data_IF_062959536763
#
_entry.id   IF_062959536763
#
_cell.length_a   1.000
_cell.length_b   1.000
_cell.length_c   1.000
_cell.angle_alpha   90.00
_cell.angle_beta   90.00
_cell.angle_gamma   90.00
#
_symmetry.space_group_name_H-M   'P 1'
#
loop_
_entity.id
_entity.type
_entity.pdbx_description
1 polymer ?
#
# COMPACT_ATOMS: atom_id res chain seq x y z
N UNK A 1 -13.77 4.63 22.77
CA UNK A 1 -12.35 4.93 24.00
C UNK A 1 -12.23 3.54 23.71
N UNK A 2 -13.02 2.67 24.49
CA UNK A 2 -12.51 1.08 25.01
C UNK A 2 -12.14 0.48 23.91
N UNK A 3 -13.08 0.30 23.28
CA UNK A 3 -12.56 -0.19 21.58
C UNK A 3 -11.59 -0.34 21.01
N UNK A 4 -10.98 1.29 21.54
CA UNK A 4 -9.68 1.51 20.09
C UNK A 4 -8.24 0.97 21.33
N UNK A 5 -8.35 1.26 22.92
CA UNK A 5 -7.73 0.74 23.42
C UNK A 5 -7.63 -0.71 23.12
N UNK A 6 -8.36 -1.51 23.50
CA UNK A 6 -8.28 -2.82 23.25
C UNK A 6 -7.42 -3.12 22.07
N UNK A 7 -8.03 -2.32 20.36
CA UNK A 7 -7.57 -2.63 19.54
C UNK A 7 -5.92 -2.11 19.63
N UNK A 8 -5.25 -1.12 20.17
CA UNK A 8 -4.01 -1.18 20.51
C UNK A 8 -3.48 -1.90 20.91
N UNK A 9 -3.81 -1.98 22.41
CA UNK A 9 -3.17 -3.31 23.32
C UNK A 9 -3.20 -4.79 22.28
N UNK A 10 -3.82 -5.29 21.88
CA UNK A 10 -3.83 -6.39 20.96
C UNK A 10 -2.71 -6.17 19.57
N UNK A 11 -2.58 -5.20 18.89
CA UNK A 11 -1.54 -5.23 18.13
C UNK A 11 -0.35 -4.79 19.07
N UNK A 12 -0.27 -4.39 20.03
CA UNK A 12 0.90 -4.07 20.55
C UNK A 12 1.58 -5.41 21.09
N UNK A 13 0.38 -6.69 21.56
CA UNK A 13 0.38 -7.81 21.81
C UNK A 13 1.13 -8.79 20.82
N UNK A 14 1.37 -8.19 19.62
CA UNK A 14 1.39 -8.69 18.33
C UNK A 14 3.11 -8.45 17.49
N UNK A 15 3.86 -7.70 18.65
CA UNK A 15 4.78 -6.76 18.05
C UNK A 15 4.85 -5.38 17.39
N UNK A 16 3.35 -5.17 16.97
CA UNK A 16 3.68 -3.97 16.43
C UNK A 16 3.55 -3.19 17.57
N UNK A 17 4.40 -2.00 17.40
CA UNK A 17 5.48 -0.87 18.06
C UNK A 17 3.79 0.35 18.00
N UNK A 18 3.86 0.76 19.45
CA UNK A 18 2.29 1.57 19.45
C UNK A 18 2.92 2.96 18.24
N UNK A 19 3.88 3.74 18.15
CA UNK A 19 4.19 4.44 17.25
C UNK A 19 4.11 4.62 15.80
N UNK A 20 3.61 3.07 15.48
CA UNK A 20 3.37 2.55 14.20
C UNK A 20 2.10 2.54 13.75
N UNK A 21 0.87 2.82 14.72
CA UNK A 21 0.05 3.21 14.77
C UNK A 21 -0.99 4.62 14.82
N UNK A 22 -1.71 4.40 13.57
CA UNK A 22 -2.06 6.31 13.36
C UNK A 22 -3.47 6.32 13.52
N UNK A 23 -4.05 6.32 14.17
CA UNK A 23 -5.45 6.81 14.09
C UNK A 23 -6.52 8.23 13.45
N UNK A 24 -7.06 7.85 12.49
CA UNK A 24 -7.75 8.61 11.54
C UNK A 24 -9.22 9.51 12.88
N UNK A 25 -9.50 10.85 12.39
CA UNK A 25 -10.83 11.28 12.90
C UNK A 25 -11.86 10.18 12.82
N UNK A 26 -12.47 9.96 14.18
CA UNK A 26 -13.46 9.16 14.13
C UNK A 26 -14.68 9.89 13.17
N UNK A 27 -15.60 8.68 12.44
CA UNK A 27 -16.93 9.41 12.10
C UNK A 27 -18.21 8.96 12.44
N UNK A 28 -19.10 9.90 12.54
CA UNK A 28 -20.52 9.65 13.25
C UNK A 28 -21.45 9.55 12.55
N UNK A 29 -22.08 8.84 12.55
CA UNK A 29 -23.77 9.37 11.68
C UNK A 29 -24.42 8.61 12.49
N UNK A 30 -26.14 9.35 12.70
CA UNK A 30 -27.32 9.13 12.75
C UNK A 30 -27.71 7.67 12.52
N UNK A 31 -28.05 6.83 13.46
CA UNK A 31 -29.12 5.88 13.16
C UNK A 31 -30.54 6.13 13.37
N UNK A 32 -30.72 5.93 12.24
CA UNK A 32 -32.84 6.20 12.74
C UNK A 32 -33.62 4.61 12.14
N UNK A 33 -34.44 4.78 12.84
CA UNK A 33 -35.62 3.12 12.16
C UNK A 33 -36.73 3.87 11.80
N UNK A 34 -36.76 3.00 10.26
CA UNK A 34 -38.50 3.74 9.58
C UNK A 34 -39.68 3.18 10.66
N UNK A 35 -40.98 3.84 10.54
CA UNK A 35 -42.00 3.66 11.72
C UNK A 35 -42.82 3.23 10.05
N UNK A 36 -43.67 2.26 10.22
CA UNK A 36 -44.58 1.99 9.34
C UNK A 36 -46.02 1.80 10.10
N UNK A 37 -46.71 2.26 9.70
CA UNK A 37 -48.09 2.17 10.08
C UNK A 37 -49.01 1.95 8.70
N UNK A 38 -49.83 0.55 9.22
CA UNK A 38 -50.49 0.24 7.78
C UNK A 38 -49.72 -0.63 6.90
N UNK A 39 -48.09 -0.88 6.70
CA UNK A 39 -47.42 -1.48 5.60
C UNK A 39 -46.87 0.42 4.95
N UNK A 40 -47.58 1.48 5.36
CA UNK A 40 -47.17 2.82 4.82
C UNK A 40 -46.67 3.35 5.97
N UNK A 41 -45.01 4.05 5.40
CA UNK A 41 -44.25 4.86 6.05
C UNK A 41 -44.67 5.77 6.57
N UNK A 42 -44.30 6.27 7.66
CA UNK A 42 -45.10 7.27 8.41
C UNK A 42 -44.04 8.41 9.21
N UNK A 43 -43.02 7.88 9.22
CA UNK A 43 -41.73 8.53 9.41
C UNK A 43 -40.58 7.64 10.12
N UNK A 44 -39.44 8.39 10.50
CA UNK A 44 -38.46 7.76 11.22
C UNK A 44 -38.17 8.05 12.50
N UNK A 45 -37.47 6.92 13.61
CA UNK A 45 -36.95 7.26 14.76
C UNK A 45 -35.64 7.86 14.94
N UNK A 46 -35.09 8.04 16.03
CA UNK A 46 -33.38 8.11 15.99
C UNK A 46 -33.13 7.44 16.86
N UNK A 47 -32.51 6.20 16.58
CA UNK A 47 -31.89 5.23 17.53
C UNK A 47 -30.80 4.78 18.19
N UNK A 48 -29.70 5.90 18.03
CA UNK A 48 -28.42 6.27 18.36
C UNK A 48 -27.89 6.67 17.01
N UNK A 49 -26.43 6.66 17.22
CA UNK A 49 -24.87 7.21 16.57
C UNK A 49 -24.44 6.07 16.07
N UNK A 50 -23.82 5.59 15.14
CA UNK A 50 -23.27 4.79 14.55
C UNK A 50 -21.56 5.61 14.37
N UNK A 51 -20.63 5.49 15.30
CA UNK A 51 -19.29 5.85 15.46
C UNK A 51 -18.09 4.83 14.61
N UNK A 52 -17.52 5.22 13.43
CA UNK A 52 -16.63 4.35 12.87
C UNK A 52 -15.26 4.90 12.71
N UNK A 53 -13.90 4.48 13.43
CA UNK A 53 -12.83 4.98 13.23
C UNK A 53 -11.52 4.25 12.55
N UNK A 54 -11.09 4.77 11.41
CA UNK A 54 -10.31 3.78 11.00
C UNK A 54 -8.59 4.27 11.37
N UNK A 55 -7.66 2.94 11.15
CA UNK A 55 -6.42 3.44 11.62
C UNK A 55 -5.41 2.52 10.83
N UNK A 56 -3.78 3.21 10.49
CA UNK A 56 -3.12 2.49 9.74
C UNK A 56 -1.94 2.05 10.08
N UNK A 57 -1.38 0.70 10.01
CA UNK A 57 -0.03 0.75 10.86
C UNK A 57 1.12 0.87 9.44
N UNK A 58 1.91 1.62 10.28
CA UNK A 58 3.26 1.45 8.94
C UNK A 58 4.41 1.18 10.02
N UNK A 59 5.10 -0.09 9.49
CA UNK A 59 6.22 -0.54 10.00
C UNK A 59 7.38 -1.34 9.43
N UNK A 60 8.39 -1.29 9.38
CA UNK A 60 9.29 -1.94 8.52
C UNK A 60 9.28 -3.65 9.06
N UNK A 61 8.91 -3.97 10.41
CA UNK A 61 8.95 -5.28 10.94
C UNK A 61 7.21 -5.87 9.94
N UNK A 62 7.57 -6.84 8.97
CA UNK A 62 6.41 -7.20 8.00
C UNK A 62 5.94 -7.77 8.34
N UNK A 63 6.32 -9.23 9.67
CA UNK A 63 6.14 -10.16 10.11
C UNK A 63 4.95 -10.10 11.21
N UNK A 64 5.57 -8.75 11.61
CA UNK A 64 4.31 -8.31 12.75
C UNK A 64 3.30 -7.81 13.10
N UNK A 65 3.35 -6.87 11.24
CA UNK A 65 2.53 -6.54 10.61
C UNK A 65 1.58 -7.77 9.86
N UNK A 66 2.07 -8.30 9.28
CA UNK A 66 1.07 -9.51 8.58
C UNK A 66 0.26 -10.84 9.57
N UNK A 67 1.29 -11.17 11.33
CA UNK A 67 0.75 -11.75 11.75
C UNK A 67 -0.64 -10.98 12.82
N UNK A 68 -0.43 -9.53 12.97
CA UNK A 68 -1.87 -8.42 13.71
C UNK A 68 -2.58 -8.70 12.79
N UNK A 69 -2.66 -8.57 11.46
CA UNK A 69 -3.83 -8.24 9.78
C UNK A 69 -4.26 -9.72 10.08
N UNK A 70 -4.11 -10.30 9.96
CA UNK A 70 -4.28 -12.12 10.10
C UNK A 70 -5.41 -12.23 11.31
N UNK A 71 -4.71 -11.91 12.32
CA UNK A 71 -5.60 -12.30 13.96
C UNK A 71 -6.21 -11.19 14.39
N UNK A 72 -6.21 -9.97 13.61
CA UNK A 72 -6.89 -9.05 13.93
C UNK A 72 -8.51 -9.18 13.82
N UNK A 73 -9.24 -9.80 13.32
CA UNK A 73 -10.38 -10.66 13.37
C UNK A 73 -11.22 -11.13 14.28
N UNK A 74 -10.19 -11.26 14.99
CA UNK A 74 -10.75 -12.17 16.15
C UNK A 74 -11.24 -11.51 17.72
N UNK A 75 -10.98 -9.81 17.09
CA UNK A 75 -11.62 -8.89 18.23
C UNK A 75 -13.15 -9.19 18.19
N UNK A 76 -13.48 -9.77 17.00
CA UNK A 76 -15.04 -9.62 16.35
C UNK A 76 -15.60 -10.76 18.25
N UNK A 77 -15.02 -11.52 17.96
CA UNK A 77 -15.68 -12.41 19.33
C UNK A 77 -15.47 -11.56 20.69
N UNK A 78 -14.83 -10.89 20.71
CA UNK A 78 -15.02 -9.76 21.69
C UNK A 78 -15.72 -8.16 21.51
N UNK A 79 -16.54 -8.65 20.58
CA UNK A 79 -17.90 -7.36 20.49
C UNK A 79 -17.03 -6.08 19.70
N UNK A 80 -15.95 -6.13 19.03
CA UNK A 80 -15.38 -5.27 18.27
C UNK A 80 -15.48 -5.42 16.39
N UNK A 81 -16.41 -4.77 16.45
CA UNK A 81 -16.39 -4.70 14.99
C UNK A 81 -15.43 -4.06 13.82
N UNK A 82 -14.75 -4.69 13.19
CA UNK A 82 -13.48 -4.87 12.67
C UNK A 82 -13.09 -5.31 11.59
N UNK A 83 -12.71 -4.20 10.47
CA UNK A 83 -12.77 -4.28 8.72
C UNK A 83 -11.51 -4.49 9.18
N UNK A 84 -10.48 -5.61 8.39
CA UNK A 84 -9.16 -5.44 7.73
C UNK A 84 -8.72 -5.61 6.41
N UNK A 85 -8.17 -4.49 5.69
CA UNK A 85 -7.70 -4.73 4.73
C UNK A 85 -6.38 -5.29 4.39
N UNK A 86 -5.91 -5.92 3.28
CA UNK A 86 -4.52 -6.78 3.11
C UNK A 86 -3.75 -5.56 3.39
N UNK A 87 -2.03 -6.10 3.88
CA UNK A 87 -1.12 -5.49 4.19
C UNK A 87 -0.42 -4.64 2.67
N UNK A 88 -0.15 -4.23 2.28
CA UNK A 88 0.56 -3.24 1.21
C UNK A 88 2.26 -3.56 1.63
N UNK A 89 2.85 -3.97 0.60
CA UNK A 89 4.52 -3.80 1.20
C UNK A 89 5.24 -2.75 -0.04
N UNK A 90 5.89 -2.29 0.71
CA UNK A 90 7.06 -0.81 0.39
C UNK A 90 8.36 -0.91 0.15
N UNK A 91 8.85 -1.19 -0.89
CA UNK A 91 10.11 -1.05 -1.71
C UNK A 91 11.06 -0.01 -0.40
N UNK A 92 11.65 0.03 0.63
CA UNK A 92 12.41 1.41 0.80
C UNK A 92 13.90 1.98 0.45
N UNK A 93 14.16 1.08 -0.53
CA UNK A 93 15.45 1.36 -1.10
C UNK A 93 15.56 1.63 -2.20
N UNK A 94 14.38 2.08 -2.84
CA UNK A 94 14.07 2.43 -4.09
C UNK A 94 14.99 3.04 -5.00
N UNK A 95 15.26 4.42 -4.19
CA UNK A 95 16.25 5.42 -4.94
C UNK A 95 17.96 4.89 -5.09
N UNK A 96 18.48 3.58 -4.20
CA UNK A 96 19.36 2.89 -4.88
C UNK A 96 19.17 1.68 -5.84
N UNK A 97 17.98 1.17 -6.03
CA UNK A 97 17.93 0.49 -6.49
C UNK A 97 17.87 0.88 -8.12
N UNK A 98 17.32 2.07 -8.39
CA UNK A 98 17.16 3.32 -9.72
C UNK A 98 18.77 3.15 -10.14
N UNK A 99 19.33 3.76 -9.08
CA UNK A 99 21.09 3.84 -9.36
C UNK A 99 21.64 3.12 -9.83
N UNK A 100 21.48 1.49 -9.31
CA UNK A 100 22.15 0.14 -9.58
C UNK A 100 21.10 0.10 -11.24
N UNK A 101 20.09 -0.08 -11.26
CA UNK A 101 19.75 -0.10 -12.85
C UNK A 101 20.13 0.40 -13.80
N UNK A 102 20.40 1.94 -13.70
CA UNK A 102 20.76 2.63 -14.59
C UNK A 102 21.88 2.26 -14.81
N UNK A 103 22.74 2.04 -14.19
CA UNK A 103 24.00 1.65 -14.10
C UNK A 103 24.56 0.68 -15.44
N UNK A 104 23.59 -0.62 -14.24
CA UNK A 104 23.61 -2.10 -15.10
C UNK A 104 23.07 -1.99 -16.15
N UNK A 105 22.17 -0.94 -16.69
CA UNK A 105 21.23 -0.67 -18.55
C UNK A 105 22.51 -0.14 -18.80
N UNK A 106 23.19 1.17 -18.57
CA UNK A 106 24.68 1.93 -19.05
C UNK A 106 25.92 0.81 -19.60
N UNK A 107 26.38 0.31 -18.71
CA UNK A 107 26.58 -0.83 -19.25
C UNK A 107 26.39 -1.94 -20.10
N UNK A 108 25.22 -2.57 -20.01
CA UNK A 108 24.89 -3.11 -21.03
C UNK A 108 24.62 -2.15 -22.34
N UNK A 109 24.33 -1.03 -22.79
CA UNK A 109 24.16 -0.73 -23.83
C UNK A 109 25.40 -0.45 -24.39
N UNK A 110 26.35 -0.27 -23.49
CA UNK A 110 28.04 -0.18 -23.91
C UNK A 110 28.84 -1.34 -24.64
N UNK A 111 28.47 -2.24 -24.01
CA UNK A 111 28.57 -3.67 -24.49
C UNK A 111 27.62 -3.96 -25.91
N UNK A 112 26.48 -3.69 -25.95
CA UNK A 112 26.19 -4.16 -27.08
C UNK A 112 26.42 -3.37 -28.33
N UNK A 113 26.89 -1.97 -28.10
CA UNK A 113 27.49 -0.84 -28.83
C UNK A 113 29.06 -1.41 -29.29
N UNK A 114 29.52 -1.82 -28.43
CA UNK A 114 30.77 -2.72 -28.48
C UNK A 114 30.74 -3.99 -29.21
N UNK A 115 29.49 -4.72 -29.41
CA UNK A 115 29.70 -5.84 -30.17
C UNK A 115 29.60 -5.07 -31.84
N UNK A 116 28.19 -4.19 -31.87
CA UNK A 116 27.90 -3.48 -33.45
C UNK A 116 29.32 -2.94 -33.60
N UNK A 117 30.22 -2.12 -33.20
CA UNK A 117 31.54 -1.94 -33.50
C UNK A 117 32.39 -2.89 -34.32
N UNK A 118 32.51 -3.50 -33.69
CA UNK A 118 33.69 -4.95 -33.85
C UNK A 118 33.15 -5.42 -35.02
N UNK A 119 31.23 -6.28 -35.18
CA UNK A 119 31.33 -6.38 -36.40
C UNK A 119 31.50 -5.87 -37.38
N UNK A 120 31.45 -4.42 -37.36
CA UNK A 120 31.08 -3.89 -38.57
C UNK A 120 32.75 -2.92 -38.69
N UNK A 121 33.44 -4.02 -38.38
CA UNK A 121 34.64 -3.76 -38.67
C UNK A 121 35.12 -1.94 -37.92
N UNK A 122 34.48 -1.46 -36.90
CA UNK A 122 34.90 -0.18 -36.70
C UNK A 122 35.18 -0.13 -35.12
N UNK A 123 35.33 0.47 -34.37
CA UNK A 123 35.86 0.98 -33.23
C UNK A 123 34.79 1.83 -32.77
N UNK A 124 34.45 1.18 -30.88
CA UNK A 124 33.86 2.34 -30.62
C UNK A 124 34.72 3.38 -29.98
N UNK A 125 33.90 4.78 -30.30
CA UNK A 125 34.41 5.93 -29.59
C UNK A 125 34.13 7.02 -28.72
N UNK A 126 33.85 7.55 -28.11
CA UNK A 126 33.56 8.28 -27.27
C UNK A 126 31.97 8.96 -27.48
N UNK A 127 31.45 8.59 -25.81
CA UNK A 127 29.91 8.50 -25.73
C UNK A 127 29.01 10.31 -26.53
N UNK A 128 28.56 10.65 -27.52
CA UNK A 128 28.71 11.41 -28.20
C UNK A 128 26.98 11.92 -27.63
N UNK A 129 26.46 11.04 -27.00
CA UNK A 129 24.96 11.22 -26.72
C UNK A 129 24.10 9.96 -26.10
N UNK A 130 23.24 9.90 -24.97
CA UNK A 130 22.58 8.73 -24.20
C UNK A 130 20.86 9.43 -24.03
N UNK A 131 20.15 8.62 -23.81
CA UNK A 131 19.01 8.48 -23.88
C UNK A 131 18.28 7.56 -22.86
N UNK A 132 18.09 7.47 -22.08
CA UNK A 132 17.11 6.44 -21.08
C UNK A 132 15.85 6.87 -21.65
N UNK A 133 14.80 5.63 -21.95
CA UNK A 133 13.79 6.01 -21.90
C UNK A 133 13.04 6.02 -20.30
N UNK A 134 11.43 5.70 -20.44
CA UNK A 134 11.03 5.49 -19.24
C UNK A 134 11.27 4.59 -18.00
N UNK A 135 11.84 4.87 -17.27
CA UNK A 135 12.06 3.92 -15.99
C UNK A 135 10.98 3.68 -15.29
N UNK A 136 10.85 2.14 -15.47
CA UNK A 136 9.79 1.76 -14.64
C UNK A 136 10.05 0.65 -13.23
N UNK A 137 9.34 0.24 -12.33
CA UNK A 137 9.28 -0.99 -11.50
C UNK A 137 8.18 -1.23 -11.20
N UNK A 138 7.62 -2.38 -11.72
CA UNK A 138 6.72 -2.96 -11.59
C UNK A 138 6.57 -4.37 -10.85
N UNK A 139 5.84 -4.67 -9.98
CA UNK A 139 5.26 -6.08 -9.52
C UNK A 139 5.62 -7.20 -10.51
N UNK A 140 6.43 -8.18 -9.85
CA UNK A 140 6.12 -9.07 -11.09
C UNK A 140 5.34 -10.00 -11.38
N UNK A 141 3.97 -9.56 -10.67
CA UNK A 141 3.07 -10.61 -10.94
C UNK A 141 1.80 -9.50 -10.68
N UNK A 142 1.64 -8.72 -11.46
CA UNK A 142 0.59 -7.57 -11.09
C UNK A 142 0.27 -7.19 -12.92
N UNK A 143 -1.05 -7.74 -12.53
CA UNK A 143 -2.18 -7.62 -13.96
C UNK A 143 -2.13 -6.53 -14.03
N UNK A 144 -1.19 -5.14 -13.79
CA UNK A 144 -1.64 -3.53 -14.19
C UNK A 144 -0.95 -3.58 -15.51
N UNK A 145 -2.03 -3.33 -16.38
CA UNK A 145 -2.30 -2.38 -17.72
C UNK A 145 -1.59 -1.01 -17.51
N UNK A 146 -0.17 -0.91 -18.44
CA UNK A 146 0.27 0.19 -18.03
C UNK A 146 -0.24 1.72 -19.06
N UNK A 147 -0.37 2.24 -18.39
CA UNK A 147 -0.98 4.06 -19.12
C UNK A 147 0.01 4.62 -19.18
N UNK A 148 1.00 5.30 -20.20
CA UNK A 148 1.71 6.09 -19.81
C UNK A 148 1.05 7.47 -19.77
N UNK A 149 1.53 8.14 -18.23
CA UNK A 149 0.97 9.64 -17.80
C UNK A 149 0.40 9.90 -16.76
N UNK A 150 0.24 8.65 -15.83
CA UNK A 150 -0.05 8.48 -14.86
C UNK A 150 1.36 9.22 -13.41
N UNK A 151 0.81 9.82 -12.23
CA UNK A 151 1.84 9.86 -11.14
C UNK A 151 2.69 9.22 -10.35
N UNK A 152 3.85 9.58 -10.39
CA UNK A 152 4.97 8.78 -9.90
C UNK A 152 4.27 7.73 -8.89
N UNK A 153 4.65 6.34 -9.30
CA UNK A 153 4.41 4.99 -8.94
C UNK A 153 4.62 4.44 -7.63
N UNK A 154 3.54 3.79 -6.59
CA UNK A 154 4.01 3.20 -5.53
C UNK A 154 4.21 1.91 -6.24
N UNK A 155 5.21 0.88 -5.56
CA UNK A 155 5.54 -0.17 -6.02
C UNK A 155 5.25 -0.88 -5.07
N UNK A 156 4.31 -2.23 -5.04
CA UNK A 156 3.66 -2.68 -4.39
C UNK A 156 4.54 -4.29 -4.50
N UNK A 157 5.05 -4.91 -3.72
CA UNK A 157 6.10 -5.93 -3.27
C UNK A 157 5.11 -7.57 -2.92
#
# INVERSE_FOLDING_TARGET
>A
EEARNRVINFLVSKGVAREAITFNMPNTYELTTSIYEDGHYVGSRFTGYNLTQSFTIESTDVDAVESAARELPSLLAQGIDISVKNPMYYYSKLESVKHDLIAAAAADAHERATQIAINSGAELGNLSMSRAGVFQITAATGDEEFSAGGPPYLLYL
#
